data_IF_187038471063
#
_entry.id   IF_187038471063
#
_cell.length_a   1.000
_cell.length_b   1.000
_cell.length_c   1.000
_cell.angle_alpha   90.00
_cell.angle_beta   90.00
_cell.angle_gamma   90.00
#
_symmetry.space_group_name_H-M   'P 1'
#
loop_
_entity.id
_entity.type
_entity.pdbx_description
1 polymer ?
#
# COMPACT_ATOMS: atom_id res chain seq x y z
N UNK A 1 -18.48 -4.26 1.69
CA UNK A 1 -17.30 -4.61 2.43
C UNK A 1 -16.22 -3.77 2.06
N UNK A 2 -15.04 -3.92 2.73
CA UNK A 2 -13.80 -3.63 2.02
C UNK A 2 -13.69 -2.08 2.49
N UNK A 3 -14.44 -0.85 2.74
CA UNK A 3 -14.00 0.08 3.00
C UNK A 3 -13.32 0.43 1.21
N UNK A 4 -11.77 1.19 1.80
CA UNK A 4 -10.97 1.28 0.31
C UNK A 4 -10.61 0.43 -0.85
N UNK A 5 -10.93 -1.07 -0.41
CA UNK A 5 -10.95 -2.34 -1.36
C UNK A 5 -12.35 -2.34 -1.76
N UNK A 6 -13.34 -1.83 -1.70
CA UNK A 6 -14.74 -2.33 -2.14
C UNK A 6 -14.75 -2.07 -3.03
N UNK A 7 -15.88 -2.72 -4.03
CA UNK A 7 -16.86 -2.93 -5.32
C UNK A 7 -17.87 -2.91 -5.51
N UNK A 8 -18.84 -2.74 -6.09
CA UNK A 8 -20.11 -2.43 -6.58
C UNK A 8 -19.95 -3.06 -7.82
N UNK A 9 -21.30 -3.58 -8.07
CA UNK A 9 -22.00 -4.26 -9.12
C UNK A 9 -22.98 -3.42 -9.63
N UNK A 10 -22.72 -3.25 -11.61
CA UNK A 10 -23.91 -2.51 -11.84
C UNK A 10 -24.88 -3.10 -12.45
N UNK A 11 -26.10 -2.40 -12.92
CA UNK A 11 -27.18 -3.18 -13.33
C UNK A 11 -26.50 -3.74 -14.66
N UNK A 12 -25.87 -3.85 -15.18
CA UNK A 12 -25.32 -4.98 -16.55
C UNK A 12 -24.89 -5.71 -16.02
N UNK A 13 -24.45 -5.90 -15.04
CA UNK A 13 -23.47 -7.09 -14.10
C UNK A 13 -21.83 -7.00 -14.02
N UNK A 14 -21.54 -5.89 -14.87
CA UNK A 14 -20.25 -5.50 -14.34
C UNK A 14 -19.69 -4.72 -13.13
N UNK A 15 -18.28 -5.10 -12.63
CA UNK A 15 -17.71 -4.78 -11.21
C UNK A 15 -16.81 -3.45 -11.36
N UNK A 16 -17.17 -2.23 -10.55
CA UNK A 16 -16.77 -0.95 -10.23
C UNK A 16 -16.17 -1.35 -8.99
N UNK A 17 -14.76 -1.70 -8.84
CA UNK A 17 -13.81 -0.94 -7.98
C UNK A 17 -13.58 0.44 -7.47
N UNK A 18 -13.25 0.46 -5.97
CA UNK A 18 -12.73 1.43 -5.50
C UNK A 18 -11.68 2.25 -5.65
N UNK A 19 -10.52 1.62 -6.38
CA UNK A 19 -9.35 1.38 -7.15
C UNK A 19 -8.68 0.44 -7.32
N UNK A 20 -7.85 0.30 -8.03
CA UNK A 20 -6.88 -1.02 -8.74
C UNK A 20 -5.86 -1.07 -7.40
N UNK A 21 -6.16 -2.19 -6.73
CA UNK A 21 -5.34 -3.27 -6.00
C UNK A 21 -4.01 -3.94 -6.12
N UNK A 22 -2.93 -4.01 -5.84
CA UNK A 22 -1.92 -4.49 -6.33
C UNK A 22 -1.56 -5.37 -5.00
N UNK A 23 -1.11 -6.87 -4.87
CA UNK A 23 -0.25 -7.77 -3.89
C UNK A 23 0.69 -7.67 -4.10
N UNK A 24 1.56 -6.95 -3.24
CA UNK A 24 2.86 -7.49 -3.49
C UNK A 24 3.57 -8.99 -2.92
N UNK A 25 4.58 -9.62 -3.13
CA UNK A 25 5.45 -10.91 -2.10
C UNK A 25 6.04 -9.95 -1.09
N UNK A 26 6.14 -8.70 -0.86
CA UNK A 26 6.57 -8.59 0.38
C UNK A 26 5.78 -8.32 1.57
N UNK A 27 4.76 -8.54 1.17
CA UNK A 27 3.33 -8.27 2.05
C UNK A 27 3.34 -9.71 2.86
N UNK A 28 3.99 -9.92 3.88
CA UNK A 28 3.74 -11.02 4.66
C UNK A 28 2.71 -11.48 5.80
N UNK A 29 2.31 -10.55 6.18
CA UNK A 29 0.55 -10.17 6.84
C UNK A 29 -0.48 -10.66 6.25
N UNK A 30 -0.51 -10.15 4.87
CA UNK A 30 -1.27 -10.38 3.61
C UNK A 30 -1.21 -11.80 3.16
N UNK A 31 -0.10 -12.31 3.11
CA UNK A 31 0.24 -13.80 2.53
C UNK A 31 -0.16 -14.86 3.76
N UNK A 32 -0.02 -14.67 5.06
CA UNK A 32 -0.28 -15.46 6.24
C UNK A 32 -2.16 -15.14 6.21
N UNK A 33 -2.53 -13.91 5.85
CA UNK A 33 -3.81 -14.23 6.06
C UNK A 33 -4.77 -15.15 4.72
N UNK A 34 -4.15 -14.85 3.59
CA UNK A 34 -4.74 -15.93 2.49
C UNK A 34 -4.70 -17.25 2.64
N UNK A 35 -3.21 -17.72 3.52
CA UNK A 35 -2.89 -18.99 4.22
C UNK A 35 -3.34 -19.58 4.83
N UNK A 36 -4.07 -18.87 6.01
CA UNK A 36 -4.52 -19.28 7.05
C UNK A 36 -7.00 -19.58 6.57
N UNK A 37 -6.38 -18.50 5.52
CA UNK A 37 -8.20 -18.63 5.41
C UNK A 37 -8.59 -19.42 3.91
N UNK A 38 -7.19 -20.19 3.52
CA UNK A 38 -7.32 -20.68 2.16
C UNK A 38 -7.66 -20.75 1.40
N UNK A 39 -7.11 -19.33 0.70
CA UNK A 39 -7.57 -19.02 -0.39
C UNK A 39 -6.30 -18.07 -1.29
N UNK A 40 -5.35 -18.71 -0.75
CA UNK A 40 -4.10 -18.59 -1.99
C UNK A 40 -3.79 -18.70 -3.08
N UNK A 41 -4.76 -19.45 -4.06
CA UNK A 41 -4.95 -19.43 -5.19
C UNK A 41 -6.20 -18.30 -6.14
N UNK A 42 -6.63 -17.84 -5.47
CA UNK A 42 -7.27 -15.88 -5.44
C UNK A 42 -6.12 -15.31 -6.15
N UNK A 43 -4.64 -15.11 -5.39
CA UNK A 43 -3.47 -14.35 -5.94
C UNK A 43 -2.97 -14.32 -7.06
N UNK A 44 -3.54 -13.83 -8.14
CA UNK A 44 -2.60 -14.24 -9.69
C UNK A 44 -1.05 -13.73 -9.88
N UNK A 45 -0.68 -14.00 -9.43
CA UNK A 45 1.20 -13.65 -9.78
C UNK A 45 1.02 -13.22 -11.34
N UNK A 46 1.99 -12.34 -11.03
CA UNK A 46 2.39 -11.92 -12.76
C UNK A 46 4.04 -12.39 -13.31
N UNK A 47 4.41 -12.24 -14.39
CA UNK A 47 5.81 -12.20 -14.45
C UNK A 47 6.52 -10.34 -13.92
N UNK A 48 7.45 -11.19 -12.78
CA UNK A 48 8.25 -10.47 -12.39
C UNK A 48 9.41 -9.16 -13.05
N UNK A 49 8.65 -8.60 -13.19
CA UNK A 49 8.58 -7.00 -14.10
C UNK A 49 7.93 -6.09 -14.00
N UNK A 50 8.48 -4.98 -13.88
CA UNK A 50 7.70 -3.44 -14.11
C UNK A 50 8.10 -3.00 -15.32
N UNK A 51 6.75 -2.66 -15.81
CA UNK A 51 6.38 -2.14 -17.37
C UNK A 51 6.38 -0.54 -17.56
N UNK A 52 6.98 0.06 -17.83
CA UNK A 52 6.65 1.81 -17.98
C UNK A 52 5.88 1.92 -19.63
N UNK A 53 5.09 3.13 -19.34
CA UNK A 53 5.20 3.29 -21.29
C UNK A 53 6.05 4.19 -21.70
N UNK A 54 6.33 4.90 -22.40
CA UNK A 54 7.69 5.86 -23.05
C UNK A 54 6.92 6.81 -23.64
N UNK A 55 7.19 8.09 -22.61
CA UNK A 55 6.19 9.31 -23.36
C UNK A 55 6.51 9.67 -24.67
N UNK A 56 7.58 9.69 -24.67
CA UNK A 56 8.28 10.48 -26.26
C UNK A 56 8.04 9.60 -27.35
N UNK A 57 7.47 7.84 -26.96
CA UNK A 57 7.26 7.23 -27.98
C UNK A 57 6.04 6.52 -28.06
N UNK A 58 5.03 7.49 -28.13
CA UNK A 58 3.26 6.53 -27.95
C UNK A 58 3.36 5.14 -28.60
N UNK A 59 2.69 4.32 -27.82
CA UNK A 59 2.61 2.96 -27.90
C UNK A 59 3.80 1.76 -27.40
N UNK A 60 4.81 2.48 -27.59
CA UNK A 60 6.31 1.93 -26.88
C UNK A 60 6.59 1.89 -25.60
N UNK A 61 6.48 0.36 -24.66
CA UNK A 61 6.65 0.06 -23.31
C UNK A 61 8.26 -0.11 -23.19
N UNK A 62 8.45 0.10 -21.87
CA UNK A 62 9.75 -0.47 -21.56
C UNK A 62 9.68 -1.34 -20.44
N UNK A 63 10.43 -2.00 -19.66
CA UNK A 63 10.58 -2.81 -19.17
C UNK A 63 12.02 -3.17 -17.79
N UNK A 64 11.80 -3.11 -16.34
CA UNK A 64 12.55 -3.72 -15.61
C UNK A 64 12.38 -5.35 -15.24
N UNK A 65 13.04 -6.09 -16.12
CA UNK A 65 12.76 -7.51 -15.74
C UNK A 65 13.34 -8.44 -14.55
N UNK A 66 13.12 -8.48 -13.75
CA UNK A 66 13.64 -9.31 -12.57
C UNK A 66 14.25 -10.99 -12.80
N UNK A 67 15.59 -11.16 -13.17
CA UNK A 67 15.40 -12.20 -13.18
C UNK A 67 15.37 -13.38 -12.53
N UNK A 68 15.15 -14.50 -13.12
CA UNK A 68 14.51 -15.39 -12.43
C UNK A 68 16.02 -16.16 -11.45
N UNK A 69 15.10 -16.54 -10.24
CA UNK A 69 16.59 -17.41 -9.76
C UNK A 69 17.85 -16.47 -9.26
N UNK A 70 17.45 -15.30 -9.19
CA UNK A 70 18.79 -14.16 -8.82
C UNK A 70 18.05 -13.46 -7.43
N UNK A 71 19.08 -13.91 -6.29
CA UNK A 71 18.30 -13.47 -5.15
C UNK A 71 18.49 -11.77 -5.05
N UNK A 72 17.36 -11.38 -3.74
CA UNK A 72 17.74 -9.92 -3.39
C UNK A 72 19.04 -9.71 -2.93
N UNK A 73 19.52 -8.39 -3.02
CA UNK A 73 19.02 -7.23 -3.98
C UNK A 73 19.80 -7.64 -5.64
N UNK A 74 20.29 -8.57 -5.56
CA UNK A 74 20.70 -8.74 -7.09
C UNK A 74 20.16 -8.99 -8.41
N UNK A 75 19.01 -9.24 -7.85
CA UNK A 75 18.14 -9.36 -9.11
C UNK A 75 17.63 -7.81 -9.80
N UNK A 76 17.13 -6.66 -8.18
CA UNK A 76 16.88 -5.34 -8.91
C UNK A 76 18.06 -4.90 -9.66
N UNK A 77 19.50 -4.67 -9.24
CA UNK A 77 20.30 -4.58 -9.39
C UNK A 77 20.53 -4.68 -11.19
N UNK A 78 20.19 -6.38 -11.85
CA UNK A 78 20.42 -6.63 -12.68
C UNK A 78 19.29 -5.99 -13.38
N UNK A 79 17.72 -5.86 -13.29
CA UNK A 79 17.18 -5.35 -13.85
C UNK A 79 17.32 -3.51 -14.15
N UNK A 80 17.97 -2.73 -13.11
CA UNK A 80 18.24 -1.84 -13.27
C UNK A 80 19.69 -1.37 -14.27
N UNK A 81 20.36 -2.38 -14.79
CA UNK A 81 21.62 -2.28 -15.48
C UNK A 81 21.29 -2.47 -16.91
N UNK A 82 20.89 -3.52 -16.82
CA UNK A 82 19.63 -4.33 -18.36
C UNK A 82 18.57 -2.98 -18.92
N UNK A 83 18.10 -2.47 -18.33
CA UNK A 83 17.50 -1.28 -18.82
C UNK A 83 18.16 -0.32 -19.39
N UNK A 84 18.06 0.04 -20.58
CA UNK A 84 18.99 0.73 -21.58
C UNK A 84 17.76 1.93 -21.80
N UNK A 85 16.68 2.32 -21.57
CA UNK A 85 15.96 3.00 -22.31
C UNK A 85 15.82 3.75 -21.41
N UNK A 86 15.08 3.62 -20.08
CA UNK A 86 14.91 4.60 -19.50
C UNK A 86 15.96 5.28 -18.81
N UNK A 87 17.37 4.95 -18.40
CA UNK A 87 17.95 5.48 -17.45
C UNK A 87 19.67 5.54 -18.14
N UNK A 88 20.47 6.55 -18.37
CA UNK A 88 21.79 6.65 -18.82
C UNK A 88 22.51 6.00 -17.91
N UNK A 89 23.71 5.14 -18.05
CA UNK A 89 24.78 4.71 -16.83
C UNK A 89 25.08 5.58 -16.11
N UNK A 90 25.21 6.73 -16.53
CA UNK A 90 25.43 8.08 -15.85
C UNK A 90 24.43 7.91 -14.66
N UNK A 91 22.92 8.42 -14.90
CA UNK A 91 22.06 8.54 -14.04
C UNK A 91 22.00 7.46 -13.03
N UNK A 92 22.41 5.92 -13.41
CA UNK A 92 22.17 4.88 -12.26
C UNK A 92 23.38 5.28 -11.10
N UNK A 93 24.33 5.29 -11.92
CA UNK A 93 25.50 5.60 -10.51
C UNK A 93 25.35 6.93 -9.58
N UNK A 94 24.51 7.72 -10.41
CA UNK A 94 24.41 8.95 -9.76
C UNK A 94 23.08 8.61 -8.52
N UNK A 95 22.62 7.80 -8.64
CA UNK A 95 21.46 6.93 -7.65
C UNK A 95 21.76 6.36 -6.75
N UNK A 96 23.30 5.82 -6.89
CA UNK A 96 23.65 5.22 -5.74
C UNK A 96 24.53 5.86 -4.53
N UNK A 97 24.64 7.09 -4.08
CA UNK A 97 24.68 7.74 -2.93
C UNK A 97 23.87 8.04 -2.02
N UNK A 98 22.62 7.93 -2.57
CA UNK A 98 21.08 7.74 -2.03
C UNK A 98 20.83 6.46 -1.50
N UNK A 99 20.95 5.84 -2.33
CA UNK A 99 20.29 4.62 -2.31
C UNK A 99 21.20 3.29 -1.13
N UNK A 100 22.60 3.86 -0.94
CA UNK A 100 23.77 3.01 -0.45
C UNK A 100 23.02 3.19 0.57
N UNK A 101 23.15 3.95 1.57
CA UNK A 101 23.08 4.33 2.70
C UNK A 101 21.65 3.62 3.28
N UNK A 102 20.62 3.30 2.89
CA UNK A 102 19.38 2.55 3.14
C UNK A 102 19.80 0.76 2.91
N UNK A 103 20.97 0.53 1.81
CA UNK A 103 21.67 -0.85 1.70
C UNK A 103 22.08 -0.93 2.82
N UNK A 104 22.60 0.11 3.46
CA UNK A 104 23.89 -0.12 4.87
C UNK A 104 23.37 0.06 5.75
N UNK A 105 22.72 1.02 6.26
CA UNK A 105 21.93 1.57 7.67
C UNK A 105 20.21 0.71 8.02
N UNK A 106 19.69 0.45 7.09
CA UNK A 106 18.33 0.08 7.18
C UNK A 106 17.22 0.87 7.49
N UNK A 107 16.80 0.72 8.56
CA UNK A 107 15.26 1.43 8.92
C UNK A 107 15.55 2.81 9.54
N UNK A 108 17.18 2.77 10.11
CA UNK A 108 17.27 4.11 10.81
C UNK A 108 17.46 5.22 9.78
N UNK A 109 18.24 4.81 8.68
CA UNK A 109 18.34 5.73 7.79
C UNK A 109 16.90 6.11 6.84
N UNK A 110 16.06 4.77 6.54
CA UNK A 110 15.10 5.09 6.34
C UNK A 110 14.29 6.39 6.83
N UNK A 111 14.29 6.14 8.27
CA UNK A 111 13.01 7.35 9.30
C UNK A 111 14.16 8.66 9.18
N UNK A 112 15.18 8.82 9.59
CA UNK A 112 16.34 9.85 9.07
C UNK A 112 15.65 10.86 8.14
N UNK A 113 15.43 10.48 6.97
CA UNK A 113 14.37 10.89 5.56
C UNK A 113 12.71 11.12 5.72
N UNK A 114 12.52 11.30 6.78
CA UNK A 114 10.67 11.46 6.66
C UNK A 114 10.67 13.20 6.42
N UNK A 115 11.39 14.25 6.76
CA UNK A 115 11.23 15.44 6.68
C UNK A 115 11.52 16.05 5.14
N UNK A 116 12.33 14.82 4.45
CA UNK A 116 12.61 15.23 3.43
C UNK A 116 11.53 15.25 1.99
N UNK A 117 11.11 16.02 1.11
CA UNK A 117 10.54 15.00 0.35
C UNK A 117 11.42 14.25 -0.85
N UNK A 118 10.90 13.91 -1.60
CA UNK A 118 11.26 12.80 -2.71
C UNK A 118 12.57 13.82 -3.60
N UNK A 119 12.03 15.29 -3.77
CA UNK A 119 12.59 15.72 -4.55
C UNK A 119 13.54 16.73 -3.77
N UNK A 120 13.29 16.97 -2.44
CA UNK A 120 14.39 17.14 -1.61
C UNK A 120 15.69 16.66 -1.15
N UNK A 121 15.27 15.15 -1.33
CA UNK A 121 16.16 14.28 -0.81
C UNK A 121 17.25 14.05 -2.22
N UNK A 122 16.34 13.68 -3.30
CA UNK A 122 17.24 13.99 -4.88
C UNK A 122 17.78 15.04 -4.90
N UNK A 123 17.97 16.29 -4.57
CA UNK A 123 19.09 17.63 -4.56
C UNK A 123 19.78 17.22 -3.83
N UNK A 124 19.93 17.31 -2.55
CA UNK A 124 20.58 16.75 -0.96
C UNK A 124 21.39 15.39 -1.55
N UNK A 125 21.48 14.60 -2.03
CA UNK A 125 22.26 13.59 -2.89
C UNK A 125 22.68 13.45 -4.50
N UNK A 126 22.51 14.59 -4.89
CA UNK A 126 22.51 15.52 -6.37
C UNK A 126 22.47 14.45 -7.77
N UNK A 127 21.41 13.61 -7.41
CA UNK A 127 20.51 12.97 -8.23
C UNK A 127 19.88 13.72 -9.72
N UNK A 128 20.12 12.95 -10.64
CA UNK A 128 19.87 13.98 -11.95
C UNK A 128 18.05 14.34 -11.74
N UNK A 129 17.84 15.29 -12.26
CA UNK A 129 16.13 15.86 -12.23
C UNK A 129 15.53 14.80 -13.27
N UNK A 130 15.64 14.50 -14.41
CA UNK A 130 15.31 13.42 -15.25
C UNK A 130 14.60 11.81 -14.35
N UNK A 131 15.57 11.35 -13.43
CA UNK A 131 15.12 10.35 -12.70
C UNK A 131 13.89 10.24 -11.92
N UNK A 132 13.55 11.91 -11.65
CA UNK A 132 12.13 12.06 -10.61
C UNK A 132 11.38 11.85 -11.78
N UNK A 133 11.50 12.84 -13.28
CA UNK A 133 10.44 12.54 -14.20
C UNK A 133 10.12 11.55 -14.78
N UNK A 134 10.97 10.27 -14.66
CA UNK A 134 10.74 8.74 -15.51
C UNK A 134 10.14 8.22 -14.19
N UNK A 135 11.04 7.96 -13.10
CA UNK A 135 10.66 7.15 -11.97
C UNK A 135 9.69 7.25 -10.87
N UNK A 136 10.22 8.41 -10.19
CA UNK A 136 10.11 9.06 -8.56
C UNK A 136 8.29 9.96 -8.94
N UNK A 137 7.83 10.18 -10.00
CA UNK A 137 6.30 10.64 -10.24
C UNK A 137 5.98 9.52 -10.26
N UNK A 138 6.19 8.42 -11.41
CA UNK A 138 5.48 7.04 -11.02
C UNK A 138 5.16 6.46 -9.91
N UNK A 139 6.10 6.09 -8.84
CA UNK A 139 6.57 5.58 -8.13
C UNK A 139 5.35 6.20 -6.98
N UNK A 140 5.34 7.81 -6.91
CA UNK A 140 4.86 8.64 -5.64
C UNK A 140 3.31 8.41 -6.60
N UNK A 141 2.89 8.77 -7.44
CA UNK A 141 1.36 8.39 -7.42
C UNK A 141 0.97 6.85 -7.69
N UNK A 142 1.78 5.91 -7.41
CA UNK A 142 1.41 4.41 -7.46
C UNK A 142 1.43 4.17 -6.41
N UNK A 143 1.98 5.33 -5.26
CA UNK A 143 1.92 4.61 -3.67
C UNK A 143 1.40 5.48 -2.89
N UNK A 144 1.24 6.79 -3.00
CA UNK A 144 0.42 7.69 -2.59
C UNK A 144 -0.58 8.81 -3.14
N UNK A 145 -1.05 8.33 -4.32
CA UNK A 145 -1.08 9.44 -5.35
C UNK A 145 -1.02 11.02 -5.11
N UNK A 146 0.04 10.79 -5.36
CA UNK A 146 1.04 12.58 -4.90
C UNK A 146 2.50 12.59 -5.71
N UNK A 147 2.39 14.17 -6.17
CA UNK A 147 3.72 13.79 -6.80
C UNK A 147 4.97 14.11 -5.77
N UNK A 148 6.18 14.28 -6.46
CA UNK A 148 7.29 13.64 -5.75
C UNK A 148 7.90 15.16 -4.56
N UNK A 149 7.45 16.27 -5.05
CA UNK A 149 7.82 17.66 -4.30
C UNK A 149 6.45 17.58 -3.08
N UNK A 150 5.84 16.69 -2.70
CA UNK A 150 4.71 16.54 -1.37
C UNK A 150 4.79 15.24 -1.08
N UNK A 151 5.17 14.11 -1.61
CA UNK A 151 5.52 12.87 -0.83
C UNK A 151 6.86 12.84 0.14
N UNK A 152 6.85 12.30 0.88
CA UNK A 152 7.88 12.17 2.04
C UNK A 152 9.34 10.95 1.67
N UNK A 153 10.27 11.00 1.25
CA UNK A 153 11.29 10.66 1.04
C UNK A 153 11.19 8.77 1.69
N UNK A 154 10.87 9.36 2.70
CA UNK A 154 10.67 7.69 3.71
C UNK A 154 9.31 6.52 3.40
N UNK A 155 8.56 7.05 2.42
CA UNK A 155 7.50 6.18 2.00
C UNK A 155 8.28 5.67 0.75
N UNK A 156 9.21 6.02 -0.23
CA UNK A 156 9.93 5.60 -1.34
C UNK A 156 10.54 4.88 -0.74
N UNK A 157 11.82 5.17 0.08
CA UNK A 157 12.51 4.09 0.74
C UNK A 157 12.21 2.86 1.25
N UNK A 158 10.95 2.98 1.98
CA UNK A 158 10.12 1.75 2.71
C UNK A 158 9.80 0.71 1.41
N UNK A 159 9.41 1.43 0.92
CA UNK A 159 8.89 0.25 -0.64
C UNK A 159 10.49 -0.45 -0.98
N UNK A 160 10.85 0.44 -1.40
CA UNK A 160 12.61 -0.25 -1.77
C UNK A 160 12.91 -0.89 -1.01
N UNK A 161 13.04 -0.48 0.26
CA UNK A 161 13.30 -1.61 1.27
C UNK A 161 12.97 -2.99 1.53
N UNK A 162 11.80 -2.92 1.14
CA UNK A 162 11.34 -4.26 1.16
C UNK A 162 11.31 -5.07 0.02
N UNK A 163 11.52 -4.44 -1.16
CA UNK A 163 11.64 -5.32 -2.60
C UNK A 163 12.74 -5.61 -2.36
N UNK A 164 14.00 -5.38 -1.63
CA UNK A 164 14.98 -5.73 -1.61
C UNK A 164 15.70 -6.91 -0.72
N UNK A 165 14.96 -6.99 -0.12
CA UNK A 165 14.85 -8.01 1.17
C UNK A 165 14.64 -9.68 0.79
N UNK A 166 13.57 -9.67 -0.05
CA UNK A 166 12.79 -10.56 -0.45
C UNK A 166 12.99 -10.67 -1.95
N UNK A 167 13.29 -11.87 -2.33
CA UNK A 167 13.71 -12.19 -3.96
C UNK A 167 12.45 -12.03 -4.85
N UNK A 168 11.66 -12.06 -4.75
CA UNK A 168 9.90 -12.16 -4.25
C UNK A 168 9.16 -10.89 -4.40
N UNK A 169 10.00 -10.07 -3.19
CA UNK A 169 9.44 -9.09 -2.71
C UNK A 169 8.55 -7.75 -3.48
N UNK A 170 9.01 -7.75 -4.70
CA UNK A 170 8.62 -7.04 -5.62
C UNK A 170 7.61 -7.37 -6.97
N UNK A 171 7.55 -9.03 -7.03
CA UNK A 171 6.33 -9.66 -7.59
C UNK A 171 5.14 -8.95 -7.11
N UNK A 172 4.70 -9.01 -8.50
CA UNK A 172 3.37 -8.54 -8.34
C UNK A 172 2.11 -9.20 -8.49
N UNK A 173 0.47 -9.33 -7.91
CA UNK A 173 -0.40 -10.36 -7.62
C UNK A 173 -1.94 -9.25 -8.54
N UNK A 174 -2.51 -9.80 -8.78
CA UNK A 174 -4.05 -8.91 -8.61
C UNK A 174 -5.04 -10.37 -7.71
N UNK A 175 -6.30 -9.86 -7.46
CA UNK A 175 -6.54 -10.92 -7.14
C UNK A 175 -7.78 -11.26 -7.54
N UNK A 176 -7.98 -12.51 -8.21
CA UNK A 176 -9.30 -13.16 -9.21
C UNK A 176 -10.50 -12.85 -9.39
N UNK A 177 -11.06 -11.87 -8.66
CA UNK A 177 -12.41 -10.87 -8.72
C UNK A 177 -12.48 -9.67 -7.98
N UNK A 178 -13.49 -9.00 -7.90
CA UNK A 178 -14.15 -8.62 -6.78
C UNK A 178 -13.50 -8.50 -5.54
N UNK A 179 -12.57 -7.72 -4.56
CA UNK A 179 -12.31 -7.87 -3.14
C UNK A 179 -13.16 -8.28 -2.10
N UNK A 180 -14.81 -7.78 -1.85
CA UNK A 180 -15.70 -7.77 -1.51
C UNK A 180 -16.28 -9.87 -1.47
N UNK A 181 -16.39 -9.96 -2.64
CA UNK A 181 -16.63 -11.60 -2.34
C UNK A 181 -15.52 -12.77 -2.13
N UNK A 182 -13.98 -12.57 -2.79
CA UNK A 182 -12.94 -12.78 -3.72
C UNK A 182 -11.89 -12.90 -1.77
N UNK A 183 -12.11 -11.48 -1.24
CA UNK A 183 -11.16 -11.16 -0.11
C UNK A 183 -12.07 -11.15 1.46
N UNK A 184 -13.12 -10.29 1.40
CA UNK A 184 -13.71 -10.11 2.51
C UNK A 184 -14.57 -11.10 2.96
N UNK A 185 -15.48 -11.37 2.24
CA UNK A 185 -16.45 -12.57 2.84
C UNK A 185 -16.13 -13.50 3.23
N UNK A 186 -14.72 -14.47 2.82
CA UNK A 186 -13.82 -15.32 3.41
C UNK A 186 -13.33 -14.48 4.99
N UNK A 187 -13.23 -13.44 5.30
CA UNK A 187 -13.11 -13.05 6.52
C UNK A 187 -14.19 -13.28 7.51
N UNK A 188 -15.48 -12.66 6.95
CA UNK A 188 -16.39 -12.47 7.43
C UNK A 188 -17.03 -13.87 7.83
N UNK A 189 -16.89 -14.84 6.74
CA UNK A 189 -17.19 -16.31 7.17
C UNK A 189 -16.58 -16.77 8.13
N UNK A 190 -15.27 -16.44 8.05
CA UNK A 190 -13.94 -16.94 9.34
C UNK A 190 -14.46 -16.36 10.87
N UNK A 191 -14.96 -15.14 10.61
CA UNK A 191 -15.57 -14.26 12.08
C UNK A 191 -16.69 -15.25 12.56
N UNK A 192 -17.74 -14.84 11.69
CA UNK A 192 -18.71 -15.83 11.99
C UNK A 192 -19.11 -17.36 12.48
N UNK A 193 -18.10 -18.30 12.00
CA UNK A 193 -17.93 -19.48 12.31
C UNK A 193 -17.06 -19.43 13.89
N UNK A 194 -17.14 -18.31 14.56
CA UNK A 194 -15.84 -18.27 15.59
C UNK A 194 -17.19 -17.51 16.87
N UNK A 195 -18.98 -17.57 16.29
CA UNK A 195 -19.33 -16.84 17.18
C UNK A 195 -19.48 -14.91 17.18
N UNK A 196 -18.41 -14.25 16.50
CA UNK A 196 -18.39 -13.37 16.03
C UNK A 196 -19.62 -12.94 14.44
N UNK A 197 -20.14 -11.57 14.98
CA UNK A 197 -20.96 -10.63 14.71
C UNK A 197 -20.10 -9.91 13.53
N UNK A 198 -20.95 -9.98 12.24
CA UNK A 198 -20.71 -8.39 11.13
C UNK A 198 -21.52 -7.63 10.46
N UNK A 199 -22.21 -7.06 11.24
CA UNK A 199 -23.21 -6.36 10.83
C UNK A 199 -22.62 -5.07 9.62
N UNK A 200 -23.67 -5.13 8.84
CA UNK A 200 -23.68 -4.19 7.47
C UNK A 200 -24.88 -2.81 8.17
N UNK A 201 -24.69 -1.43 7.20
CA UNK A 201 -25.72 -0.86 7.44
C UNK A 201 -25.96 -0.28 8.95
N UNK A 202 -24.49 -0.35 9.70
CA UNK A 202 -24.68 0.18 11.39
C UNK A 202 -23.89 1.63 11.27
N UNK A 203 -23.49 2.68 10.79
CA UNK A 203 -23.42 3.69 10.80
C UNK A 203 -23.00 3.84 12.45
N UNK A 204 -22.11 4.55 13.25
CA UNK A 204 -21.96 5.15 14.40
C UNK A 204 -22.08 6.54 14.31
N UNK A 205 -22.70 7.17 14.75
CA UNK A 205 -23.32 8.72 15.15
C UNK A 205 -22.62 9.26 15.90
N UNK A 206 -22.32 8.38 16.88
CA UNK A 206 -21.75 9.66 18.28
C UNK A 206 -20.83 7.84 19.39
N UNK A 207 -19.51 8.69 19.79
CA UNK A 207 -18.84 7.59 20.56
C UNK A 207 -19.32 8.49 22.08
N UNK A 208 -20.22 7.47 22.82
CA UNK A 208 -20.60 8.83 24.02
C UNK A 208 -19.87 7.74 25.18
N UNK A 209 -19.24 8.92 25.98
CA UNK A 209 -18.19 8.43 27.03
C UNK A 209 -19.07 8.61 28.31
N UNK A 210 -18.44 7.79 29.69
CA UNK A 210 -18.99 7.98 30.77
C UNK A 210 -18.19 9.77 31.23
N UNK A 211 -19.12 9.87 32.35
CA UNK A 211 -18.64 11.44 33.31
C UNK A 211 -17.86 11.39 33.79
N UNK A 212 -17.26 9.87 34.24
CA UNK A 212 -16.82 10.34 35.91
C UNK A 212 -14.99 9.77 35.20
N UNK A 213 -14.65 9.05 34.54
CA UNK A 213 -13.53 8.21 33.96
C UNK A 213 -13.58 8.53 32.42
N UNK A 214 -14.21 9.31 31.58
CA UNK A 214 -13.96 9.63 30.09
C UNK A 214 -13.77 8.58 29.37
N UNK A 215 -14.34 6.90 30.31
CA UNK A 215 -14.07 5.73 28.66
C UNK A 215 -15.65 5.58 28.23
N UNK A 216 -15.50 4.66 27.54
CA UNK A 216 -16.37 4.83 26.48
C UNK A 216 -17.40 3.81 26.97
N UNK A 217 -18.75 4.59 27.31
CA UNK A 217 -19.91 3.37 27.97
C UNK A 217 -20.65 3.07 26.68
N UNK A 218 -21.23 3.64 25.70
CA UNK A 218 -21.59 3.10 24.46
C UNK A 218 -21.17 3.90 23.01
N UNK A 219 -21.56 2.90 21.93
CA UNK A 219 -21.73 3.52 20.50
C UNK A 219 -22.95 3.85 20.75
N UNK A 220 -23.64 4.82 19.95
CA UNK A 220 -24.66 5.37 19.15
C UNK A 220 -24.63 5.25 17.82
N UNK A 221 -25.86 4.18 17.33
CA UNK A 221 -25.73 4.37 15.70
C UNK A 221 -26.72 5.01 15.05
N UNK A 222 -27.01 5.54 14.05
CA UNK A 222 -27.21 6.40 13.38
C UNK A 222 -28.92 6.05 13.32
N UNK A 223 -29.56 4.51 13.39
CA UNK A 223 -30.75 4.22 13.50
C UNK A 223 -31.20 4.52 14.99
N UNK A 224 -30.62 5.04 15.80
CA UNK A 224 -30.76 5.04 17.40
C UNK A 224 -30.59 4.18 18.29
N UNK A 225 -29.89 2.83 17.83
CA UNK A 225 -30.10 1.89 18.71
C UNK A 225 -28.35 2.02 19.18
N UNK A 226 -28.29 1.34 20.11
CA UNK A 226 -26.78 1.80 20.58
C UNK A 226 -25.69 -0.08 20.88
N UNK A 227 -24.45 0.44 21.05
CA UNK A 227 -23.77 -0.79 21.16
C UNK A 227 -22.85 -0.72 22.19
N UNK A 228 -23.05 -1.92 23.49
CA UNK A 228 -22.06 -1.71 24.71
C UNK A 228 -21.39 -3.32 24.43
N UNK A 229 -20.05 -2.95 24.39
CA UNK A 229 -18.55 -4.04 24.81
C UNK A 229 -17.97 -3.31 25.90
N UNK A 230 -16.69 -4.85 26.19
CA UNK A 230 -16.27 -4.55 27.07
C UNK A 230 -14.68 -3.92 26.29
N UNK A 231 -14.32 -4.06 25.49
CA UNK A 231 -13.94 -2.95 24.36
C UNK A 231 -13.91 -2.39 23.21
N UNK A 232 -13.99 -1.28 22.74
CA UNK A 232 -13.78 -0.72 21.57
C UNK A 232 -12.79 -0.18 20.21
N UNK A 233 -12.41 -0.97 19.37
CA UNK A 233 -11.76 -0.67 18.46
C UNK A 233 -12.11 0.25 17.13
N UNK A 234 -11.44 1.19 17.29
CA UNK A 234 -11.80 2.27 16.07
C UNK A 234 -10.78 1.62 14.95
N UNK A 235 -11.56 1.29 13.82
CA UNK A 235 -10.89 0.61 12.62
C UNK A 235 -11.50 1.90 11.76
N UNK A 236 -12.08 2.87 11.29
CA UNK A 236 -12.35 3.75 10.52
C UNK A 236 -11.03 4.55 10.25
N UNK A 237 -10.75 4.91 8.81
CA UNK A 237 -10.31 6.20 8.14
C UNK A 237 -10.11 7.46 9.59
N UNK A 238 -8.77 7.85 9.02
CA UNK A 238 -8.17 9.29 10.42
C UNK A 238 -9.06 10.23 10.16
N UNK A 239 -9.57 10.55 8.82
CA UNK A 239 -10.82 11.69 9.05
C UNK A 239 -11.79 11.76 9.51
N UNK A 240 -12.46 10.60 9.48
CA UNK A 240 -13.74 10.27 10.17
C UNK A 240 -13.43 9.69 11.53
N UNK A 241 -12.02 9.25 12.21
CA UNK A 241 -12.55 9.15 13.32
C UNK A 241 -12.46 10.57 13.72
N UNK A 242 -11.31 11.41 13.64
CA UNK A 242 -11.16 12.76 14.26
C UNK A 242 -12.66 13.91 14.30
N UNK A 243 -14.04 13.56 13.19
CA UNK A 243 -15.49 13.87 13.58
C UNK A 243 -16.15 13.74 14.28
N UNK A 244 -15.54 12.16 15.10
CA UNK A 244 -16.57 11.50 16.22
C UNK A 244 -15.42 11.46 17.35
N UNK A 245 -14.38 11.69 17.79
CA UNK A 245 -13.16 12.16 18.83
C UNK A 245 -14.46 12.72 19.76
N UNK A 246 -14.64 12.04 20.93
CA UNK A 246 -15.38 12.81 21.99
C UNK A 246 -14.52 14.17 22.46
N UNK A 247 -15.88 15.47 22.97
CA UNK A 247 -14.96 17.07 22.92
C UNK A 247 -14.23 16.23 24.12
N UNK A 248 -14.70 15.81 25.20
CA UNK A 248 -13.43 15.43 26.61
C UNK A 248 -11.80 14.81 26.53
N UNK A 249 -11.66 14.32 25.36
CA UNK A 249 -10.41 13.66 24.81
C UNK A 249 -9.77 14.59 23.88
N UNK A 250 -10.44 15.63 23.48
CA UNK A 250 -9.50 17.02 22.57
C UNK A 250 -9.36 18.10 22.89
#
# INVERSE_FOLDING_TARGET
LGGKVSAWQDEDGDWIETGLHIFFGAYPNMMNLFEELGIEDRLQWKDHKMTFAMQELPGKFTSFDFPPNVPAPLNMAAAILTNTEMLTLEEKLRMVPGLLPMLLEGQSFIDAQDELSVSEFMKKYGMPERINEEIFIAMGKALDFTDPDRLSMSVILTAMNRFINEADGSQTAFLDGNQPARLCQPVVDHIRARGGDVLTGKPIASIEVDPDDLSVKHLALADGSTVEADVYVSAMPVDILKKLIPAPWS
#
